data_IF_136177527500
#
_entry.id   IF_136177527500
#
_cell.length_a   1.000
_cell.length_b   1.000
_cell.length_c   1.000
_cell.angle_alpha   90.00
_cell.angle_beta   90.00
_cell.angle_gamma   90.00
#
_symmetry.space_group_name_H-M   'P 1'
#
loop_
_entity.id
_entity.type
_entity.pdbx_description
1 polymer ?
#
# COMPACT_ATOMS: atom_id res chain seq x y z
N UNK A 1 0.63 15.74 16.50
CA UNK A 1 0.06 16.48 15.33
C UNK A 1 -0.28 15.25 14.82
N UNK A 2 -1.08 15.33 14.54
CA UNK A 2 -1.09 13.60 13.47
C UNK A 2 -2.24 14.18 12.48
N UNK A 3 -1.45 15.05 11.35
CA UNK A 3 -2.45 15.39 9.90
C UNK A 3 -2.79 14.37 9.87
N UNK A 4 -4.28 13.65 9.21
CA UNK A 4 -5.17 12.41 8.72
C UNK A 4 -4.67 13.22 7.22
N UNK A 5 -3.48 12.33 6.57
CA UNK A 5 -3.28 12.63 5.01
C UNK A 5 -4.68 11.78 4.43
N UNK A 6 -5.76 11.32 5.44
CA UNK A 6 -6.57 10.76 4.63
C UNK A 6 -8.16 11.81 4.85
N UNK A 7 -8.06 12.58 4.90
CA UNK A 7 -8.96 13.90 5.13
C UNK A 7 -9.06 14.16 3.92
N UNK A 8 -10.27 14.97 3.27
CA UNK A 8 -10.48 15.63 1.90
C UNK A 8 -10.52 16.88 2.33
N UNK A 9 -9.54 17.39 1.50
CA UNK A 9 -9.31 18.98 1.97
C UNK A 9 -9.79 19.74 0.42
N UNK A 10 -10.08 19.55 -0.18
CA UNK A 10 -11.21 20.00 -1.82
C UNK A 10 -11.75 18.73 -2.26
N UNK A 11 -12.26 19.23 -3.23
CA UNK A 11 -13.11 18.64 -4.43
C UNK A 11 -12.23 17.83 -5.11
N UNK A 12 -11.19 18.95 -5.62
CA UNK A 12 -9.99 18.17 -6.39
C UNK A 12 -9.17 17.24 -5.95
N UNK A 13 -9.20 17.24 -4.65
CA UNK A 13 -8.23 16.73 -3.74
C UNK A 13 -9.11 15.26 -3.51
N UNK A 14 -10.63 14.99 -3.33
CA UNK A 14 -11.50 14.41 -3.72
C UNK A 14 -11.45 13.21 -4.68
N UNK A 15 -11.47 13.84 -6.10
CA UNK A 15 -11.33 13.64 -7.67
C UNK A 15 -10.02 12.73 -7.31
N UNK A 16 -8.70 13.07 -6.81
CA UNK A 16 -7.42 12.84 -7.00
C UNK A 16 -7.24 11.79 -6.46
N UNK A 17 -7.82 11.16 -4.85
CA UNK A 17 -8.42 9.89 -3.71
C UNK A 17 -9.10 9.21 -4.41
N UNK A 18 -10.05 9.30 -5.27
CA UNK A 18 -11.16 8.08 -5.78
C UNK A 18 -10.15 7.79 -6.74
N UNK A 19 -9.73 8.24 -7.94
CA UNK A 19 -9.23 7.97 -9.44
C UNK A 19 -7.82 6.74 -8.88
N UNK A 20 -6.95 7.16 -7.73
CA UNK A 20 -6.29 6.23 -6.70
C UNK A 20 -6.95 5.49 -6.57
N UNK A 21 -7.94 5.07 -5.68
CA UNK A 21 -8.52 3.66 -5.13
C UNK A 21 -9.09 2.89 -6.56
N UNK A 22 -9.84 3.72 -7.31
CA UNK A 22 -10.62 2.78 -8.58
C UNK A 22 -8.88 1.90 -9.56
N UNK A 23 -7.96 3.03 -9.83
CA UNK A 23 -7.16 2.47 -10.64
C UNK A 23 -6.05 1.08 -10.03
N UNK A 24 -6.10 1.24 -8.68
CA UNK A 24 -5.59 0.24 -7.69
C UNK A 24 -6.55 -1.01 -7.60
N UNK A 25 -7.60 -0.69 -7.40
CA UNK A 25 -8.33 -2.06 -7.69
C UNK A 25 -8.53 -1.96 -9.21
N UNK A 26 -8.66 -1.96 -10.12
CA UNK A 26 -8.88 -2.01 -11.21
C UNK A 26 -7.35 -3.07 -11.20
N UNK A 27 -6.04 -2.24 -11.27
CA UNK A 27 -4.54 -3.45 -11.21
C UNK A 27 -5.20 -4.83 -9.99
N UNK A 28 -5.70 -5.03 -9.13
CA UNK A 28 -5.68 -5.40 -8.19
C UNK A 28 -6.65 -6.12 -9.13
N UNK A 29 -7.72 -6.09 -9.67
CA UNK A 29 -8.36 -7.39 -10.10
C UNK A 29 -8.03 -8.08 -11.37
N UNK A 30 -7.08 -6.99 -12.22
CA UNK A 30 -6.48 -7.62 -13.61
C UNK A 30 -5.36 -8.51 -12.75
N UNK A 31 -4.88 -9.09 -11.29
CA UNK A 31 -3.77 -9.59 -10.96
C UNK A 31 -2.64 -9.21 -11.52
N UNK A 32 -2.51 -7.75 -11.86
CA UNK A 32 -1.00 -7.32 -12.10
C UNK A 32 -0.36 -6.45 -11.34
N UNK A 33 -1.04 -6.42 -9.46
CA UNK A 33 -0.39 -5.80 -8.73
C UNK A 33 0.60 -7.36 -7.90
N UNK A 34 0.16 -8.49 -9.10
CA UNK A 34 0.43 -9.83 -8.59
C UNK A 34 1.25 -10.40 -9.59
N UNK A 35 1.51 -9.73 -10.44
CA UNK A 35 2.19 -10.31 -11.17
C UNK A 35 4.38 -10.48 -11.44
N UNK A 36 4.48 -9.21 -10.89
CA UNK A 36 6.19 -9.55 -10.41
C UNK A 36 6.48 -10.24 -9.74
N UNK A 37 5.98 -10.88 -8.21
CA UNK A 37 5.75 -11.38 -7.12
C UNK A 37 5.91 -13.09 -7.63
N UNK A 38 5.38 -13.60 -9.25
CA UNK A 38 5.40 -14.79 -9.03
C UNK A 38 7.03 -15.34 -9.87
N UNK A 39 7.49 -14.20 -10.13
CA UNK A 39 9.03 -14.52 -10.26
C UNK A 39 10.37 -14.38 -9.57
N UNK A 40 9.67 -14.57 -8.06
CA UNK A 40 10.90 -14.59 -7.00
C UNK A 40 11.04 -15.73 -6.99
N UNK A 41 11.86 -16.86 -7.47
CA UNK A 41 12.28 -18.21 -7.54
C UNK A 41 12.53 -18.48 -6.01
N UNK A 42 12.98 -17.38 -4.77
CA UNK A 42 12.82 -17.59 -3.39
C UNK A 42 11.60 -17.95 -2.64
N UNK A 43 10.49 -17.55 -3.06
CA UNK A 43 9.28 -17.22 -1.92
C UNK A 43 9.41 -15.64 -1.39
N UNK A 44 8.28 -15.36 -0.98
CA UNK A 44 7.91 -14.56 -0.54
C UNK A 44 8.97 -13.90 0.54
N UNK A 45 9.48 -13.06 0.27
CA UNK A 45 9.79 -12.11 1.67
C UNK A 45 8.99 -11.85 2.67
N UNK A 46 8.95 -11.99 3.94
CA UNK A 46 8.47 -11.49 5.36
C UNK A 46 8.73 -10.33 5.09
N UNK A 47 8.09 -9.21 5.32
CA UNK A 47 8.23 -8.03 5.60
C UNK A 47 8.33 -7.07 6.44
N UNK A 48 8.01 -8.36 7.75
CA UNK A 48 7.86 -7.76 9.17
C UNK A 48 8.18 -8.15 9.72
N UNK A 49 9.31 -9.60 9.53
CA UNK A 49 9.60 -10.88 10.91
C UNK A 49 11.18 -10.72 10.44
N UNK A 50 11.44 -10.16 9.39
CA UNK A 50 13.02 -10.71 9.21
C UNK A 50 13.42 -9.70 9.23
N UNK A 51 13.09 -7.82 8.86
CA UNK A 51 14.19 -7.12 8.77
C UNK A 51 14.10 -6.27 10.32
N UNK A 52 12.81 -5.85 11.13
CA UNK A 52 12.78 -5.15 11.93
C UNK A 52 12.92 -5.95 13.75
N UNK A 53 13.98 -6.80 13.33
CA UNK A 53 14.69 -7.41 14.34
C UNK A 53 15.69 -5.95 14.79
N UNK A 54 16.27 -6.46 16.08
CA UNK A 54 16.71 -5.23 17.20
C UNK A 54 17.93 -5.32 16.68
N UNK A 55 18.21 -6.80 15.94
CA UNK A 55 20.10 -6.56 15.80
C UNK A 55 20.38 -5.73 13.77
N UNK A 56 19.06 -5.55 13.33
CA UNK A 56 18.95 -4.27 12.19
C UNK A 56 18.98 -3.04 12.49
N UNK A 57 18.85 -2.58 13.80
CA UNK A 57 19.00 -1.30 14.39
C UNK A 57 20.37 -0.65 14.18
N UNK A 58 20.92 0.65 13.44
CA UNK A 58 21.95 0.72 13.86
C UNK A 58 21.84 1.72 14.70
N UNK A 59 23.03 2.01 15.73
CA UNK A 59 23.11 3.23 17.06
C UNK A 59 24.47 3.94 16.83
N UNK A 60 24.34 5.44 16.54
CA UNK A 60 25.38 6.35 16.81
C UNK A 60 26.25 6.00 18.24
N UNK A 61 27.53 6.82 17.91
CA UNK A 61 28.56 6.52 19.34
C UNK A 61 27.75 6.92 20.80
N UNK A 62 26.48 7.83 20.39
CA UNK A 62 25.65 7.83 21.68
C UNK A 62 24.80 7.39 22.14
N UNK A 63 24.48 6.01 21.23
CA UNK A 63 23.38 5.07 22.05
C UNK A 63 22.04 5.61 21.47
N UNK A 64 21.94 6.35 19.97
CA UNK A 64 20.76 6.85 19.96
C UNK A 64 20.35 5.86 18.59
N UNK A 65 19.37 5.83 17.92
CA UNK A 65 18.45 5.19 16.55
C UNK A 65 19.26 6.03 15.55
N UNK A 66 20.43 5.49 14.71
CA UNK A 66 20.52 6.18 13.67
C UNK A 66 20.35 5.81 12.39
N UNK A 67 19.71 4.92 12.66
CA UNK A 67 18.62 3.95 11.46
C UNK A 67 18.75 2.46 11.35
N UNK A 68 17.74 1.92 10.67
CA UNK A 68 17.44 0.58 10.07
C UNK A 68 17.82 0.46 9.04
N UNK A 69 19.40 -0.60 9.54
CA UNK A 69 19.15 -1.73 7.78
C UNK A 69 18.29 -2.76 7.24
N UNK A 70 18.28 -2.26 6.32
CA UNK A 70 17.22 -3.51 5.37
C UNK A 70 17.96 -4.76 4.81
N UNK A 71 16.91 -5.95 5.04
CA UNK A 71 18.24 -6.64 4.33
C UNK A 71 17.96 -6.84 2.74
N UNK A 72 18.80 -7.77 1.94
CA UNK A 72 18.82 -7.57 0.54
C UNK A 72 17.42 -8.26 0.15
N UNK A 73 16.84 -8.68 0.33
CA UNK A 73 15.90 -8.94 0.16
C UNK A 73 14.23 -7.76 0.35
N UNK A 74 14.32 -7.42 1.82
CA UNK A 74 13.55 -5.99 1.65
C UNK A 74 13.93 -4.59 0.79
N UNK A 75 15.27 -4.50 0.59
CA UNK A 75 16.14 -3.34 -0.28
C UNK A 75 15.18 -4.43 -1.09
N UNK A 76 15.60 -5.28 -2.07
CA UNK A 76 14.85 -5.49 -3.44
C UNK A 76 13.52 -5.62 -3.41
N UNK A 77 12.73 -5.69 -2.30
CA UNK A 77 11.67 -5.32 -2.59
C UNK A 77 10.36 -4.01 -1.94
N UNK A 78 11.50 -3.17 -1.65
CA UNK A 78 11.53 -1.67 -1.41
C UNK A 78 11.66 -1.21 -2.46
N UNK A 79 12.31 -1.43 -3.36
CA UNK A 79 12.97 -0.77 -4.82
C UNK A 79 12.50 -1.37 -5.71
N UNK A 80 12.02 -2.75 -6.10
CA UNK A 80 10.94 -2.97 -7.25
C UNK A 80 9.31 -2.43 -7.03
N UNK A 81 8.84 -2.25 -5.84
CA UNK A 81 7.59 -1.80 -5.42
C UNK A 81 6.69 -2.97 -4.28
N UNK A 82 7.07 -3.99 -4.56
CA UNK A 82 6.14 -4.70 -3.77
C UNK A 82 5.67 -4.25 -2.26
N UNK A 83 6.45 -3.68 -1.48
CA UNK A 83 6.82 -3.09 -0.30
C UNK A 83 5.58 -2.42 0.04
N UNK A 84 5.70 -0.90 -1.36
CA UNK A 84 4.57 -0.36 -1.27
C UNK A 84 3.06 -0.62 -2.02
N UNK A 85 3.05 -1.40 -2.60
CA UNK A 85 1.91 -2.51 -2.42
C UNK A 85 1.05 -2.90 -1.76
N UNK A 86 2.11 -3.74 -1.15
CA UNK A 86 1.47 -4.02 0.13
C UNK A 86 1.16 -3.32 1.50
N UNK A 87 2.28 -2.21 1.24
CA UNK A 87 1.64 -1.39 2.19
C UNK A 87 0.54 -0.21 2.34
N UNK A 88 0.35 -0.28 1.06
CA UNK A 88 -0.70 0.82 0.50
C UNK A 88 -1.97 -0.23 0.77
N UNK A 89 -1.98 -1.53 0.65
CA UNK A 89 -3.43 -2.14 0.28
C UNK A 89 -3.44 -2.60 2.13
N UNK A 90 -2.73 -2.38 3.18
CA UNK A 90 -2.97 -2.77 4.70
C UNK A 90 -2.61 -1.77 5.30
N UNK A 91 -2.28 -0.07 5.36
CA UNK A 91 -2.41 1.27 5.77
C UNK A 91 -2.85 2.27 4.98
N UNK A 92 -4.05 2.85 4.50
CA UNK A 92 -4.66 3.83 3.87
C UNK A 92 -4.12 5.24 4.55
N UNK A 93 -3.79 5.49 5.87
CA UNK A 93 -3.10 6.73 6.31
C UNK A 93 -2.51 7.29 5.19
N UNK A 94 -1.17 6.77 4.30
CA UNK A 94 -0.22 7.15 3.36
C UNK A 94 -0.99 6.71 2.07
N UNK A 95 -2.19 6.13 1.60
CA UNK A 95 -2.41 5.40 0.53
C UNK A 95 -2.28 6.16 -0.80
N UNK A 96 -2.98 7.54 -1.03
CA UNK A 96 -2.61 8.59 -1.41
C UNK A 96 -1.57 8.79 -1.97
N UNK A 97 -0.54 9.54 -0.48
CA UNK A 97 0.42 9.35 -1.81
C UNK A 97 1.82 8.55 -1.65
N UNK A 98 1.75 7.18 -0.89
CA UNK A 98 2.23 6.06 -1.56
C UNK A 98 1.69 6.06 -2.98
N UNK A 99 0.24 6.01 -3.55
CA UNK A 99 0.21 5.33 -4.64
C UNK A 99 0.54 6.06 -5.72
N UNK A 100 0.66 7.59 -5.95
CA UNK A 100 1.07 8.94 -6.82
C UNK A 100 2.35 8.36 -6.99
N UNK A 101 3.26 8.12 -5.74
CA UNK A 101 4.46 8.67 -5.75
C UNK A 101 5.53 7.35 -5.94
N UNK A 102 4.98 6.30 -5.53
CA UNK A 102 5.43 4.35 -6.37
C UNK A 102 4.56 3.95 -7.04
N UNK A 103 2.96 3.87 -6.97
CA UNK A 103 2.58 2.53 -7.46
C UNK A 103 2.27 3.28 -8.99
N UNK A 104 1.69 4.35 -8.92
CA UNK A 104 1.30 4.81 -10.43
C UNK A 104 2.43 4.91 -11.31
N UNK A 105 3.47 5.29 -11.02
CA UNK A 105 4.89 5.17 -11.28
C UNK A 105 5.22 4.08 -11.93
N UNK A 106 4.85 2.80 -11.34
CA UNK A 106 4.81 1.23 -12.09
C UNK A 106 4.20 0.81 -13.01
N UNK A 107 3.28 1.47 -13.37
CA UNK A 107 1.93 1.13 -14.21
C UNK A 107 1.48 1.68 -15.46
N UNK A 108 1.89 2.67 -15.30
CA UNK A 108 1.40 3.79 -16.19
C UNK A 108 2.65 4.74 -16.60
N UNK A 109 3.65 4.29 -16.09
CA UNK A 109 4.94 5.41 -17.10
C UNK A 109 4.90 6.78 -16.31
N UNK A 110 6.69 7.02 -15.68
CA UNK A 110 6.55 8.38 -15.19
C UNK A 110 6.08 9.46 -16.22
N UNK A 111 5.51 10.48 -15.80
CA UNK A 111 4.46 11.54 -16.46
C UNK A 111 5.54 12.59 -15.69
N UNK A 112 5.69 13.81 -17.06
CA UNK A 112 6.62 14.63 -16.33
C UNK A 112 5.21 16.49 -15.42
N UNK A 113 4.52 15.36 -15.77
CA UNK A 113 3.34 16.90 -14.77
C UNK A 113 3.30 16.53 -13.15
N UNK A 114 3.24 17.58 -12.79
CA UNK A 114 2.85 17.31 -11.16
C UNK A 114 1.87 16.82 -10.51
N UNK A 115 2.06 16.00 -9.42
CA UNK A 115 0.99 14.72 -8.91
C UNK A 115 -0.62 15.30 -8.88
N UNK A 116 -0.70 17.03 -8.64
CA UNK A 116 -2.02 17.39 -8.72
C UNK A 116 -2.67 17.56 -10.01
N UNK A 117 -1.79 17.12 -10.97
CA UNK A 117 -2.44 16.77 -11.99
C UNK A 117 -2.57 15.59 -12.77
N UNK A 118 -1.40 15.05 -12.82
CA UNK A 118 -1.55 13.66 -13.26
C UNK A 118 -2.77 12.88 -13.18
N UNK A 119 -3.58 12.64 -12.28
CA UNK A 119 -5.15 12.29 -11.78
C UNK A 119 -5.80 12.43 -13.29
N UNK A 120 -6.08 13.12 -13.96
CA UNK A 120 -6.65 13.65 -14.69
C UNK A 120 -6.29 13.29 -16.17
N UNK A 121 -5.03 12.66 -15.99
CA UNK A 121 -4.82 11.79 -17.57
C UNK A 121 -4.89 10.07 -17.31
N UNK A 122 -4.75 10.02 -16.23
CA UNK A 122 -5.02 8.72 -15.39
C UNK A 122 -6.46 8.59 -15.31
N UNK A 123 -7.55 9.31 -16.00
CA UNK A 123 -9.18 9.29 -16.03
C UNK A 123 -9.08 8.61 -17.16
N UNK A 124 -8.57 8.40 -17.77
CA UNK A 124 -8.07 7.46 -19.65
C UNK A 124 -8.60 5.87 -19.29
N UNK A 125 -8.00 5.49 -17.85
CA UNK A 125 -7.78 4.47 -17.86
C UNK A 125 -8.98 4.09 -16.91
N UNK A 126 -10.32 5.00 -16.98
CA UNK A 126 -11.26 4.39 -16.10
C UNK A 126 -12.28 4.04 -16.86
N UNK A 127 -13.44 3.79 -16.59
CA UNK A 127 -14.73 3.40 -17.13
C UNK A 127 -15.54 4.71 -17.22
N UNK A 128 -16.88 4.74 -18.23
CA UNK A 128 -17.78 5.59 -18.34
C UNK A 128 -18.83 5.93 -16.82
N UNK A 129 -18.94 4.89 -16.08
CA UNK A 129 -19.60 4.93 -14.59
C UNK A 129 -18.46 5.17 -14.01
N UNK A 130 -17.04 4.65 -13.69
CA UNK A 130 -16.04 5.08 -12.53
C UNK A 130 -16.07 6.94 -12.75
N UNK A 131 -15.88 7.34 -14.19
CA UNK A 131 -15.74 8.53 -14.12
C UNK A 131 -16.77 9.70 -13.51
N UNK A 132 -17.70 8.96 -13.98
CA UNK A 132 -19.25 9.65 -13.70
C UNK A 132 -18.84 9.83 -12.53
N UNK A 133 -19.27 8.66 -11.48
CA UNK A 133 -18.97 8.88 -9.67
C UNK A 133 -17.94 9.86 -9.20
N UNK A 134 -16.60 9.83 -10.29
CA UNK A 134 -15.37 10.98 -9.94
C UNK A 134 -16.44 12.60 -10.12
N UNK A 135 -16.98 12.47 -11.35
CA UNK A 135 -17.50 13.87 -11.53
C UNK A 135 -18.41 14.14 -10.75
N UNK A 136 -18.99 13.35 -10.02
CA UNK A 136 -20.62 13.53 -8.84
C UNK A 136 -19.89 13.81 -8.00
N UNK A 137 -18.79 13.81 -7.23
CA UNK A 137 -17.58 14.47 -5.99
C UNK A 137 -18.27 14.57 -4.72
N UNK A 138 -19.68 15.22 -5.02
CA UNK A 138 -20.39 15.61 -4.06
C UNK A 138 -20.74 14.92 -2.40
N UNK A 139 -20.55 13.28 -2.83
CA UNK A 139 -20.50 12.64 -1.90
C UNK A 139 -18.97 11.78 -1.35
N UNK A 140 -17.90 12.47 -1.69
CA UNK A 140 -16.43 11.91 -1.90
C UNK A 140 -16.11 10.91 -0.81
N UNK A 141 -16.47 11.88 0.90
CA UNK A 141 -16.22 11.33 1.45
C UNK A 141 -17.18 9.47 2.14
N UNK A 142 -18.03 9.95 1.70
CA UNK A 142 -18.78 8.25 1.60
C UNK A 142 -18.27 7.32 0.31
N UNK A 143 -18.02 7.86 -0.46
CA UNK A 143 -17.44 7.03 -1.65
C UNK A 143 -15.74 6.50 -0.93
N UNK A 144 -15.07 7.35 -0.18
CA UNK A 144 -13.62 6.73 0.33
C UNK A 144 -14.16 5.87 0.77
N UNK A 145 -15.07 5.74 2.19
CA UNK A 145 -15.15 5.12 2.88
C UNK A 145 -16.51 3.75 2.66
N UNK A 146 -16.96 3.68 1.21
CA UNK A 146 -16.84 2.82 1.00
C UNK A 146 -16.15 1.89 0.34
N UNK A 147 -14.92 2.77 -0.14
CA UNK A 147 -13.93 1.53 -0.47
C UNK A 147 -13.11 1.28 0.49
N UNK A 148 -12.76 1.92 1.52
CA UNK A 148 -12.35 1.17 2.86
C UNK A 148 -13.15 0.01 3.48
N UNK A 149 -14.24 0.39 3.10
CA UNK A 149 -15.05 -1.56 3.26
C UNK A 149 -14.71 -2.46 2.67
N UNK A 150 -14.75 -1.77 0.86
CA UNK A 150 -14.08 -2.92 0.20
C UNK A 150 -12.80 -3.40 0.17
N UNK A 151 -11.46 -2.50 0.49
CA UNK A 151 -10.53 -2.58 0.90
C UNK A 151 -10.01 -3.99 2.05
N UNK A 152 -11.38 -3.83 3.26
CA UNK A 152 -11.22 -4.79 4.00
C UNK A 152 -11.89 -6.16 4.34
N UNK A 153 -12.70 -6.14 3.02
CA UNK A 153 -13.57 -7.04 2.55
C UNK A 153 -13.29 -8.09 1.30
N UNK A 154 -12.41 -7.13 0.24
CA UNK A 154 -11.99 -7.60 -1.02
C UNK A 154 -10.87 -8.80 -0.68
N UNK A 155 -10.92 -9.90 -0.90
CA UNK A 155 -10.17 -11.43 -0.87
C UNK A 155 -8.75 -11.21 -1.91
N UNK A 156 -8.84 -10.12 -3.17
CA UNK A 156 -7.49 -10.30 -3.71
C UNK A 156 -6.62 -9.17 -2.81
N UNK A 157 -7.28 -8.23 -2.45
CA UNK A 157 -6.03 -7.38 -1.53
C UNK A 157 -6.17 -8.33 -0.10
N UNK A 158 -6.78 -8.22 0.01
CA UNK A 158 -6.55 -9.53 1.64
C UNK A 158 -5.58 -10.39 1.37
N UNK A 159 -5.38 -11.08 0.22
CA UNK A 159 -4.62 -12.03 -0.09
C UNK A 159 -2.81 -11.38 -0.27
N UNK A 160 -3.03 -10.28 -0.98
CA UNK A 160 -1.75 -9.69 -1.28
C UNK A 160 -1.40 -8.72 0.17
N UNK A 161 -1.86 -8.64 1.11
CA UNK A 161 -1.77 -7.98 2.14
C UNK A 161 -0.98 -9.23 3.41
N UNK A 162 -1.72 -10.41 3.18
CA UNK A 162 -1.28 -11.83 3.93
C UNK A 162 -0.05 -12.53 3.39
N UNK A 163 -0.48 -12.34 2.07
CA UNK A 163 1.10 -13.38 1.22
C UNK A 163 2.16 -12.72 1.81
N UNK A 164 2.23 -10.97 1.49
CA UNK A 164 3.95 -10.15 1.77
C UNK A 164 4.03 -9.95 2.85
N UNK A 165 3.03 -10.14 4.25
CA UNK A 165 3.71 -10.41 5.34
C UNK A 165 3.57 -11.44 5.79
N UNK A 166 3.29 -12.68 5.54
CA UNK A 166 3.57 -13.75 5.75
C UNK A 166 2.74 -14.18 7.19
N UNK A 167 1.83 -13.90 7.51
CA UNK A 167 1.00 -13.50 8.89
C UNK A 167 -0.18 -14.54 8.29
N UNK A 168 0.16 -16.00 8.43
CA UNK A 168 -1.17 -16.55 8.41
C UNK A 168 -1.84 -16.40 9.94
N UNK A 169 -3.64 -15.80 9.53
CA UNK A 169 -4.56 -15.85 10.53
C UNK A 169 -4.54 -17.62 11.41
N UNK A 170 -4.16 -18.21 10.95
CA UNK A 170 -3.98 -19.93 11.29
C UNK A 170 -3.29 -19.89 13.02
N UNK A 171 -2.05 -19.17 13.37
CA UNK A 171 -1.16 -18.73 13.78
C UNK A 171 -1.36 -18.36 14.99
N UNK A 172 -2.40 -17.83 15.66
CA UNK A 172 -2.95 -17.18 16.79
C UNK A 172 -2.68 -18.16 18.04
N UNK A 173 -3.08 -19.22 18.06
CA UNK A 173 -3.56 -20.38 18.68
C UNK A 173 -1.80 -20.84 19.61
N UNK A 174 -0.67 -20.72 18.48
CA UNK A 174 0.29 -21.43 19.42
C UNK A 174 1.26 -20.63 20.02
N UNK A 175 1.10 -19.52 20.52
CA UNK A 175 2.24 -18.47 21.60
C UNK A 175 1.00 -18.00 22.77
N UNK A 176 0.21 -18.43 23.34
CA UNK A 176 -0.39 -18.42 24.61
C UNK A 176 -0.49 -19.37 25.58
N UNK A 177 1.29 -19.61 26.02
CA UNK A 177 1.46 -21.55 26.50
C UNK A 177 2.77 -21.71 26.22
N UNK A 178 4.02 -20.66 27.09
CA UNK A 178 5.18 -20.97 26.97
C UNK A 178 5.41 -19.92 28.11
N UNK A 179 5.96 -20.67 29.54
CA UNK A 179 6.33 -20.12 31.20
C UNK A 179 7.55 -19.39 30.54
N UNK A 180 7.34 -17.71 31.28
CA UNK A 180 8.79 -17.64 31.73
C UNK A 180 8.46 -18.03 33.24
N UNK A 181 8.88 -18.62 34.02
CA UNK A 181 9.65 -18.35 35.22
C UNK A 181 11.09 -18.48 34.72
N UNK A 182 11.80 -17.57 35.21
CA UNK A 182 12.98 -17.56 35.94
C UNK A 182 13.25 -15.81 36.75
#
# INVERSE_FOLDING_TARGET
>A
MNQRNDAIDSAEDCRRKLVARYLFHKLAREHRLTKQWASFDKGLFKLWCDDFRPANILMDEGLKIAGVRLSGPMQDSWESGDFWIAYAARNNFAFDLIYWHKIDQLFFQPTSSSIDDVWKQRLDFLELEERADIAEALNGQTQLNKFEQWFREDETVINIAQDLTGYDDTDTDARIGENFDL
#
